data_IF_835000609143
#
_entry.id   IF_835000609143
#
_cell.length_a   1.000
_cell.length_b   1.000
_cell.length_c   1.000
_cell.angle_alpha   90.00
_cell.angle_beta   90.00
_cell.angle_gamma   90.00
#
_symmetry.space_group_name_H-M   'P 1'
#
loop_
_entity.id
_entity.type
_entity.pdbx_description
1 polymer ?
#
# COMPACT_ATOMS: atom_id res chain seq x y z
N UNK A 1 12.45 -30.88 26.35
CA UNK A 1 12.50 -32.20 25.30
C UNK A 1 11.94 -31.40 23.81
N UNK A 2 13.27 -30.93 23.42
CA UNK A 2 12.94 -30.51 21.81
C UNK A 2 12.45 -31.38 20.82
N UNK A 3 11.21 -31.16 20.59
CA UNK A 3 10.32 -31.78 19.46
C UNK A 3 10.89 -30.95 18.67
N UNK A 4 11.71 -31.15 17.56
CA UNK A 4 12.55 -30.27 16.81
C UNK A 4 11.28 -29.63 15.82
N UNK A 5 11.79 -28.34 15.35
CA UNK A 5 10.88 -27.55 14.35
C UNK A 5 10.68 -28.48 13.32
N UNK A 6 10.98 -29.08 12.51
CA UNK A 6 10.34 -29.94 11.36
C UNK A 6 9.49 -31.10 11.17
N UNK A 7 9.25 -30.85 12.94
CA UNK A 7 7.75 -32.15 12.69
C UNK A 7 6.86 -31.34 13.21
N UNK A 8 6.47 -29.76 12.41
CA UNK A 8 5.32 -29.14 12.10
C UNK A 8 5.13 -28.88 10.58
N UNK A 9 6.20 -28.99 9.97
CA UNK A 9 6.30 -28.76 8.61
C UNK A 9 5.53 -29.52 7.74
N UNK A 10 3.80 -29.33 7.61
CA UNK A 10 3.46 -30.04 6.29
C UNK A 10 3.00 -29.59 5.21
N UNK A 11 2.40 -30.24 4.23
CA UNK A 11 1.99 -30.45 3.09
C UNK A 11 1.56 -28.81 3.07
N UNK A 12 0.73 -28.10 3.99
CA UNK A 12 0.92 -26.39 3.62
C UNK A 12 1.95 -25.64 3.43
N UNK A 13 2.53 -25.31 4.47
CA UNK A 13 3.89 -25.03 4.58
C UNK A 13 4.93 -25.27 3.43
N UNK A 14 5.09 -26.20 2.53
CA UNK A 14 5.85 -26.58 1.88
C UNK A 14 5.21 -26.17 0.43
N UNK A 15 3.65 -25.70 0.41
CA UNK A 15 2.91 -25.25 -0.82
C UNK A 15 3.16 -23.95 -0.44
N UNK A 16 3.59 -23.13 0.43
CA UNK A 16 3.21 -21.88 0.80
C UNK A 16 4.75 -21.31 0.16
N UNK A 17 5.61 -22.39 0.92
CA UNK A 17 7.32 -21.77 0.18
C UNK A 17 7.47 -22.31 -1.05
N UNK A 18 7.15 -23.30 -1.75
CA UNK A 18 6.52 -23.31 -3.14
C UNK A 18 6.23 -22.47 -4.27
N UNK A 19 4.81 -21.86 -3.82
CA UNK A 19 4.37 -20.58 -3.93
C UNK A 19 5.07 -19.43 -3.93
N UNK A 20 5.91 -19.24 -3.01
CA UNK A 20 6.71 -18.13 -2.96
C UNK A 20 7.79 -18.36 -3.87
N UNK A 21 8.20 -19.46 -3.72
CA UNK A 21 9.44 -19.39 -4.09
C UNK A 21 9.14 -19.38 -5.97
N UNK A 22 8.03 -19.67 -6.47
CA UNK A 22 7.70 -20.16 -8.10
C UNK A 22 7.38 -18.53 -8.00
N UNK A 23 7.00 -17.94 -7.56
CA UNK A 23 6.52 -16.56 -7.58
C UNK A 23 7.68 -15.12 -8.07
N UNK A 24 8.55 -15.79 -6.87
CA UNK A 24 9.62 -14.85 -6.59
C UNK A 24 10.64 -15.30 -8.05
N UNK A 25 10.48 -16.44 -8.48
CA UNK A 25 11.57 -17.15 -9.50
C UNK A 25 11.32 -15.81 -10.71
N UNK A 26 9.62 -16.53 -11.05
CA UNK A 26 8.88 -15.93 -12.34
C UNK A 26 9.41 -14.47 -12.25
N UNK A 27 8.63 -13.67 -11.41
CA UNK A 27 9.05 -12.30 -11.28
C UNK A 27 10.42 -11.38 -11.33
N UNK A 28 11.21 -11.65 -10.58
CA UNK A 28 13.06 -11.45 -10.50
C UNK A 28 13.48 -12.12 -11.16
N UNK A 29 13.64 -13.30 -11.36
CA UNK A 29 14.89 -13.41 -12.54
C UNK A 29 14.41 -14.06 -14.05
N UNK A 30 12.95 -14.15 -14.58
CA UNK A 30 12.25 -13.88 -15.90
C UNK A 30 11.58 -12.99 -16.07
N UNK A 31 11.97 -11.82 -15.11
CA UNK A 31 10.99 -10.62 -15.26
C UNK A 31 9.22 -10.07 -15.57
N UNK A 32 9.21 -11.42 -15.03
CA UNK A 32 7.27 -11.39 -15.25
C UNK A 32 6.58 -10.54 -14.24
N UNK A 33 5.43 -9.52 -14.42
CA UNK A 33 4.64 -8.92 -14.13
C UNK A 33 3.73 -9.71 -13.21
N UNK A 34 3.91 -8.85 -11.55
CA UNK A 34 3.92 -9.93 -10.78
C UNK A 34 2.52 -11.09 -10.67
N UNK A 35 1.21 -10.62 -11.37
CA UNK A 35 0.05 -10.99 -11.43
C UNK A 35 0.29 -12.15 -12.28
N UNK A 36 1.15 -12.22 -13.32
CA UNK A 36 1.53 -13.31 -14.17
C UNK A 36 2.83 -14.23 -13.52
N UNK A 37 3.56 -14.04 -12.71
CA UNK A 37 4.20 -14.91 -11.50
C UNK A 37 3.67 -15.33 -10.22
N UNK A 38 2.44 -14.80 -9.62
CA UNK A 38 1.37 -15.76 -8.74
C UNK A 38 0.87 -16.36 -9.82
N UNK A 39 0.00 -16.28 -10.98
CA UNK A 39 -0.57 -17.49 -11.53
C UNK A 39 0.03 -19.03 -11.86
N UNK A 40 1.58 -18.77 -12.16
CA UNK A 40 2.58 -19.91 -12.27
C UNK A 40 2.71 -20.34 -10.53
N UNK A 41 2.70 -19.40 -9.69
CA UNK A 41 2.75 -20.10 -8.51
C UNK A 41 1.38 -21.04 -7.94
N UNK A 42 -0.35 -20.44 -8.74
CA UNK A 42 -1.31 -21.28 -8.51
C UNK A 42 -0.75 -22.64 -8.92
N UNK A 43 -0.61 -22.51 -10.13
CA UNK A 43 -0.15 -23.69 -10.99
C UNK A 43 0.11 -24.58 -9.95
N UNK A 44 1.09 -24.69 -9.44
CA UNK A 44 1.90 -25.28 -8.52
C UNK A 44 1.52 -25.53 -7.48
N UNK A 45 0.54 -24.87 -6.48
CA UNK A 45 -0.51 -25.55 -5.42
C UNK A 45 -1.35 -26.30 -6.00
N UNK A 46 -1.56 -26.14 -7.56
CA UNK A 46 -2.42 -27.34 -8.08
C UNK A 46 -1.89 -28.81 -8.36
N UNK A 47 -0.89 -28.69 -8.35
CA UNK A 47 0.24 -29.61 -8.71
C UNK A 47 0.01 -30.41 -7.58
N UNK A 48 1.08 -29.81 -6.78
CA UNK A 48 1.09 -30.32 -5.32
C UNK A 48 -0.43 -30.86 -5.10
N UNK A 49 -0.86 -30.39 -4.57
CA UNK A 49 -3.05 -30.51 -4.18
C UNK A 49 -3.24 -31.82 -4.85
N UNK A 50 -2.76 -31.72 -5.90
CA UNK A 50 -3.70 -33.41 -6.53
C UNK A 50 -2.50 -34.55 -6.43
N UNK A 51 -1.08 -33.88 -6.43
CA UNK A 51 0.23 -35.23 -6.70
C UNK A 51 0.16 -35.93 -5.12
N UNK A 52 0.43 -34.68 -3.79
CA UNK A 52 0.76 -35.35 -2.54
C UNK A 52 -0.49 -35.07 -1.79
N UNK A 53 -1.74 -34.91 -2.04
CA UNK A 53 -2.59 -34.50 -1.23
C UNK A 53 -4.07 -35.52 -1.30
N UNK A 54 -4.06 -35.69 -3.00
CA UNK A 54 -5.25 -36.12 -3.48
C UNK A 54 -6.48 -35.57 -4.08
N UNK A 55 -6.27 -34.17 -3.88
CA UNK A 55 -7.40 -33.69 -4.50
C UNK A 55 -7.83 -33.89 -5.38
N UNK A 56 -9.06 -33.55 -6.32
CA UNK A 56 -9.63 -33.34 -7.54
C UNK A 56 -9.14 -32.18 -8.18
N UNK A 57 -8.24 -31.97 -9.06
CA UNK A 57 -7.66 -31.26 -9.86
C UNK A 57 -9.36 -30.08 -10.37
N UNK A 58 -9.99 -30.71 -11.18
CA UNK A 58 -10.94 -29.95 -11.56
C UNK A 58 -11.59 -28.96 -10.08
N UNK A 59 -12.11 -29.61 -9.27
CA UNK A 59 -12.73 -29.25 -8.07
C UNK A 59 -12.23 -28.22 -7.23
N UNK A 60 -10.69 -28.05 -7.33
CA UNK A 60 -9.88 -27.31 -6.84
C UNK A 60 -10.21 -25.85 -7.74
N UNK A 61 -9.53 -26.00 -9.01
CA UNK A 61 -9.80 -25.05 -10.37
C UNK A 61 -11.36 -24.46 -10.02
N UNK A 62 -12.56 -25.53 -9.87
CA UNK A 62 -13.90 -24.63 -10.10
C UNK A 62 -13.75 -23.97 -8.54
N UNK A 63 -13.12 -24.63 -7.65
CA UNK A 63 -13.97 -23.77 -6.42
C UNK A 63 -12.76 -22.71 -5.93
N UNK A 64 -11.25 -22.46 -6.13
CA UNK A 64 -10.57 -21.41 -6.17
C UNK A 64 -11.06 -20.33 -7.28
N UNK A 65 -11.88 -20.96 -8.66
CA UNK A 65 -12.01 -19.71 -9.73
C UNK A 65 -13.30 -18.85 -9.43
N UNK A 66 -14.39 -19.87 -8.67
CA UNK A 66 -15.72 -19.18 -8.56
C UNK A 66 -15.13 -18.33 -7.04
N UNK A 67 -14.45 -19.02 -5.58
CA UNK A 67 -14.10 -17.81 -4.85
C UNK A 67 -13.89 -16.69 -4.96
N UNK A 68 -12.17 -16.41 -5.71
CA UNK A 68 -11.45 -15.32 -6.50
C UNK A 68 -12.65 -14.56 -7.05
N UNK A 69 -13.28 -15.27 -8.16
CA UNK A 69 -14.09 -14.24 -8.78
C UNK A 69 -15.66 -13.57 -7.72
N UNK A 70 -15.64 -13.81 -7.11
CA UNK A 70 -16.58 -13.47 -5.82
C UNK A 70 -15.96 -12.11 -4.79
N UNK A 71 -14.72 -12.05 -5.18
CA UNK A 71 -14.54 -11.12 -4.15
C UNK A 71 -14.48 -9.53 -4.72
N UNK A 72 -14.97 -9.04 -3.79
CA UNK A 72 -15.41 -7.54 -3.76
C UNK A 72 -13.70 -6.21 -4.03
N UNK A 73 -13.28 -7.09 -3.18
CA UNK A 73 -11.55 -6.97 -3.79
C UNK A 73 -10.74 -6.64 -4.80
N UNK A 74 -11.03 -7.97 -5.58
CA UNK A 74 -10.80 -7.68 -6.96
C UNK A 74 -11.43 -6.71 -7.60
N UNK A 75 -12.75 -5.79 -7.96
CA UNK A 75 -13.28 -5.49 -8.70
C UNK A 75 -12.84 -3.61 -8.11
N UNK A 76 -12.62 -4.03 -6.82
CA UNK A 76 -12.43 -2.87 -6.27
C UNK A 76 -11.04 -2.26 -6.62
N UNK A 77 -10.04 -3.15 -6.50
CA UNK A 77 -8.99 -3.13 -7.23
C UNK A 77 -8.73 -2.29 -8.66
N UNK A 78 -9.59 -3.00 -9.46
CA UNK A 78 -9.33 -2.55 -10.80
C UNK A 78 -10.23 -0.64 -10.83
N UNK A 79 -11.38 -0.99 -10.21
CA UNK A 79 -11.97 0.52 -10.02
C UNK A 79 -10.71 1.26 -9.73
N UNK A 80 -9.82 1.37 -8.33
CA UNK A 80 -9.03 2.14 -8.11
C UNK A 80 -7.93 2.16 -9.22
N UNK A 81 -7.98 1.51 -10.21
CA UNK A 81 -6.33 1.46 -10.96
C UNK A 81 -7.27 2.20 -12.08
N UNK A 82 -8.40 2.03 -12.44
CA UNK A 82 -9.40 3.56 -13.06
C UNK A 82 -9.33 4.65 -12.59
N UNK A 83 -9.41 4.96 -11.72
CA UNK A 83 -9.42 6.00 -10.50
C UNK A 83 -7.82 6.85 -11.00
N UNK A 84 -7.11 6.22 -10.18
CA UNK A 84 -5.61 6.77 -10.70
C UNK A 84 -5.41 7.18 -11.96
N UNK A 85 -5.69 6.11 -13.37
CA UNK A 85 -5.89 6.25 -14.45
C UNK A 85 -6.24 7.99 -14.86
N UNK A 86 -7.61 8.08 -14.41
CA UNK A 86 -8.28 9.01 -14.52
C UNK A 86 -7.46 10.72 -14.11
N UNK A 87 -7.15 10.31 -12.75
CA UNK A 87 -6.16 11.68 -12.11
C UNK A 87 -5.29 11.66 -13.15
N UNK A 88 -4.50 10.88 -13.37
CA UNK A 88 -3.39 11.15 -14.12
C UNK A 88 -3.48 11.65 -15.60
N UNK A 89 -4.64 11.38 -16.02
CA UNK A 89 -4.95 12.11 -17.50
C UNK A 89 -5.53 13.38 -17.51
N UNK A 90 -6.29 13.75 -16.17
CA UNK A 90 -6.78 15.28 -16.06
C UNK A 90 -5.64 16.41 -15.21
N UNK A 91 -4.71 15.68 -15.31
CA UNK A 91 -3.66 16.28 -14.54
C UNK A 91 -3.62 17.25 -13.08
N UNK A 92 -5.29 16.24 -12.54
CA UNK A 92 -5.46 16.76 -10.84
C UNK A 92 -4.25 16.85 -9.89
N UNK A 93 -3.41 15.71 -9.93
CA UNK A 93 -2.32 15.76 -9.19
C UNK A 93 -1.51 17.07 -9.48
N UNK A 94 -1.04 17.65 -10.41
CA UNK A 94 -0.21 18.71 -10.71
C UNK A 94 -0.95 19.87 -9.83
N UNK A 95 -2.35 19.87 -10.39
CA UNK A 95 -2.89 21.22 -9.80
C UNK A 95 -2.72 21.22 -8.10
N UNK A 96 -2.95 19.76 -7.36
CA UNK A 96 -3.37 19.59 -5.95
C UNK A 96 -1.21 20.10 -5.48
N UNK A 97 -0.29 19.22 -6.37
CA UNK A 97 1.05 19.39 -5.96
C UNK A 97 1.56 21.37 -5.50
N UNK A 98 0.42 22.04 -6.65
CA UNK A 98 0.42 23.52 -7.29
C UNK A 98 -0.10 24.10 -6.01
N UNK A 99 -1.16 23.70 -5.31
CA UNK A 99 -1.95 24.05 -3.90
C UNK A 99 -0.80 24.15 -2.89
N UNK A 100 -0.20 22.59 -2.85
CA UNK A 100 0.78 22.61 -2.07
C UNK A 100 2.37 23.75 -1.59
N UNK A 101 2.18 23.20 -3.12
CA UNK A 101 3.82 24.60 -3.13
C UNK A 101 3.42 25.53 -2.53
N UNK A 102 1.87 26.76 -3.23
CA UNK A 102 2.04 27.62 -2.94
C UNK A 102 1.86 27.52 -1.03
N UNK A 103 1.14 26.72 -0.58
CA UNK A 103 1.21 26.78 1.04
C UNK A 103 2.30 26.65 1.70
N UNK A 104 3.28 25.60 1.39
CA UNK A 104 4.31 24.78 2.17
C UNK A 104 5.71 25.24 1.71
N UNK A 105 5.56 26.13 0.27
CA UNK A 105 6.78 26.39 -0.72
C UNK A 105 7.56 27.80 0.19
N UNK A 106 6.68 28.70 1.17
CA UNK A 106 7.28 29.33 1.50
C UNK A 106 8.16 29.15 3.04
N UNK A 107 7.97 28.12 3.57
CA UNK A 107 8.93 27.72 4.53
C UNK A 107 10.41 27.21 4.24
N UNK A 108 11.39 27.30 5.35
CA UNK A 108 12.23 26.79 5.49
C UNK A 108 12.39 25.31 5.08
N UNK A 109 12.83 24.28 3.98
CA UNK A 109 12.90 22.68 3.43
C UNK A 109 11.33 23.01 2.68
N UNK A 110 10.74 24.02 2.77
CA UNK A 110 8.91 23.83 1.84
C UNK A 110 8.96 22.82 0.41
N UNK A 111 10.05 22.85 -0.17
CA UNK A 111 9.74 21.82 -0.98
C UNK A 111 10.02 20.16 -0.84
N UNK A 112 10.95 19.90 0.39
CA UNK A 112 11.13 18.61 1.21
C UNK A 112 9.53 18.52 1.93
N UNK A 113 8.56 19.48 2.66
CA UNK A 113 7.72 19.26 3.10
C UNK A 113 6.54 18.73 1.84
N UNK A 114 7.08 19.66 0.68
CA UNK A 114 5.92 19.20 -0.76
C UNK A 114 6.12 17.27 -0.85
N UNK A 115 7.25 17.41 -1.24
CA UNK A 115 7.59 16.09 -1.50
C UNK A 115 7.02 15.36 -0.95
N UNK A 116 7.02 15.10 0.31
CA UNK A 116 6.55 14.67 1.55
C UNK A 116 5.17 14.31 1.47
N UNK A 117 4.04 15.11 1.63
CA UNK A 117 2.82 14.94 1.69
C UNK A 117 2.04 15.04 -0.13
N UNK A 118 2.87 15.33 -0.67
CA UNK A 118 2.87 14.28 -2.49
C UNK A 118 3.06 13.11 -2.49
N UNK A 119 3.66 12.78 -1.78
CA UNK A 119 4.20 11.24 -2.15
C UNK A 119 2.69 10.46 -1.03
N UNK A 120 2.23 11.07 -0.17
CA UNK A 120 1.19 10.68 0.69
C UNK A 120 0.44 10.94 -0.55
N UNK A 121 -0.23 12.16 -0.51
CA UNK A 121 -1.38 11.74 -1.68
C UNK A 121 -1.20 11.53 -3.08
N UNK A 122 -0.33 11.60 -3.57
CA UNK A 122 -0.09 10.32 -4.79
C UNK A 122 -0.53 8.79 -5.03
N UNK A 123 0.15 8.36 -3.09
CA UNK A 123 0.34 7.38 -3.16
C UNK A 123 -0.64 6.89 -2.55
N UNK A 124 -1.52 7.61 -2.05
CA UNK A 124 -3.33 7.16 -1.67
C UNK A 124 -3.73 7.25 -3.00
N UNK A 125 -3.22 7.46 -3.89
CA UNK A 125 -4.21 7.44 -5.33
C UNK A 125 -3.66 6.40 -6.43
N UNK A 126 -2.34 5.69 -6.29
CA UNK A 126 -2.16 5.16 -7.00
C UNK A 126 -1.97 3.90 -5.93
N UNK A 127 -1.32 4.01 -5.12
CA UNK A 127 -1.19 2.43 -4.23
C UNK A 127 0.18 2.30 -4.44
N UNK A 128 1.11 2.04 -5.30
CA UNK A 128 2.20 2.02 -5.84
C UNK A 128 3.66 2.61 -5.04
N UNK A 129 4.44 2.50 -4.38
CA UNK A 129 5.97 3.16 -3.71
C UNK A 129 6.75 3.84 -4.88
N UNK A 130 6.86 3.32 -6.07
CA UNK A 130 7.98 3.19 -6.82
C UNK A 130 7.39 4.55 -7.65
N UNK A 131 6.46 4.80 -8.26
CA UNK A 131 5.23 5.40 -8.60
C UNK A 131 5.29 6.80 -8.16
N UNK A 132 5.05 6.56 -7.08
CA UNK A 132 5.12 7.75 -6.11
C UNK A 132 5.89 8.41 -5.99
N UNK A 133 7.72 7.45 -5.97
CA UNK A 133 8.70 8.49 -5.99
C UNK A 133 9.00 8.81 -7.42
N UNK A 134 8.63 8.20 -8.79
CA UNK A 134 8.80 9.07 -10.31
C UNK A 134 8.20 9.74 -10.36
N UNK A 135 6.82 9.94 -9.36
CA UNK A 135 5.63 11.06 -10.69
C UNK A 135 6.25 12.74 -9.52
N UNK A 136 6.23 12.15 -8.05
CA UNK A 136 6.19 13.05 -6.99
C UNK A 136 8.32 13.72 -7.32
N UNK A 137 8.64 12.89 -7.83
CA UNK A 137 10.19 12.83 -7.44
C UNK A 137 10.71 13.73 -8.77
N UNK A 138 9.89 13.38 -10.17
CA UNK A 138 10.18 14.46 -11.61
C UNK A 138 9.76 15.68 -11.37
N UNK A 139 9.01 16.22 -10.11
CA UNK A 139 8.91 17.18 -10.03
C UNK A 139 9.78 18.19 -8.89
N UNK A 140 9.57 17.60 -8.14
CA UNK A 140 9.90 17.78 -6.43
C UNK A 140 11.86 17.64 -6.52
N UNK A 141 12.18 16.62 -6.77
CA UNK A 141 13.67 16.78 -6.88
C UNK A 141 14.85 17.69 -7.36
N UNK A 142 14.17 18.22 -8.38
CA UNK A 142 14.89 19.39 -9.42
C UNK A 142 14.20 20.64 -8.31
N UNK A 143 13.50 20.92 -8.00
CA UNK A 143 13.01 22.24 -6.89
C UNK A 143 13.79 21.80 -5.78
N UNK A 144 13.90 20.93 -5.07
CA UNK A 144 14.77 20.84 -3.81
C UNK A 144 16.63 21.43 -4.22
N UNK A 145 16.85 20.72 -5.35
CA UNK A 145 17.85 21.47 -5.36
C UNK A 145 18.38 22.81 -5.71
N UNK A 146 17.30 23.28 -7.09
CA UNK A 146 17.22 24.90 -6.90
C UNK A 146 17.14 25.34 -5.55
N UNK A 147 16.31 24.91 -5.10
CA UNK A 147 16.38 25.48 -3.15
C UNK A 147 17.07 25.08 -2.09
N UNK A 148 18.30 24.75 -2.52
CA UNK A 148 19.64 24.63 -1.58
C UNK A 148 19.86 23.45 -0.86
N UNK A 149 18.76 22.67 -1.20
CA UNK A 149 19.13 21.07 -0.73
C UNK A 149 20.46 19.73 -1.61
N UNK A 150 20.99 19.23 -0.54
CA UNK A 150 22.03 18.33 -1.47
C UNK A 150 21.57 17.84 -2.51
N UNK A 151 21.61 17.12 -3.29
CA UNK A 151 21.11 15.77 -4.20
C UNK A 151 20.99 14.57 -3.43
N UNK A 152 21.55 13.73 -2.94
CA UNK A 152 21.27 13.18 -1.69
C UNK A 152 20.73 13.21 -0.67
N UNK A 153 20.18 14.70 -0.73
CA UNK A 153 19.32 14.65 0.81
C UNK A 153 17.83 14.47 -0.13
N UNK A 154 17.88 15.21 -1.25
CA UNK A 154 16.71 15.24 -2.13
C UNK A 154 16.11 14.07 -2.52
N UNK A 155 17.30 13.22 -3.09
CA UNK A 155 16.80 11.60 -3.29
C UNK A 155 16.56 10.86 -2.09
N UNK A 156 17.15 11.16 -0.91
CA UNK A 156 16.64 10.41 0.32
C UNK A 156 15.50 10.52 0.97
N UNK A 157 14.93 11.93 0.61
CA UNK A 157 13.55 12.26 0.89
C UNK A 157 12.57 12.37 0.30
N UNK A 158 12.50 12.06 -1.02
CA UNK A 158 11.54 11.77 -2.49
C UNK A 158 11.78 9.81 -1.68
N UNK A 159 12.81 9.51 -1.92
CA UNK A 159 12.43 7.97 -2.01
C UNK A 159 11.98 7.62 -0.77
N UNK A 160 12.01 8.22 0.68
CA UNK A 160 11.82 7.84 1.49
C UNK A 160 10.50 7.61 1.83
N UNK A 161 10.04 8.69 1.35
CA UNK A 161 8.41 9.08 1.49
C UNK A 161 7.69 8.33 0.36
N UNK A 162 8.26 7.73 -0.92
CA UNK A 162 7.57 6.76 -1.47
C UNK A 162 6.72 5.92 -1.05
N UNK A 163 7.49 5.30 0.34
CA UNK A 163 6.49 3.99 0.95
C UNK A 163 4.96 4.47 1.43
N UNK A 164 4.82 5.85 1.95
CA UNK A 164 3.59 6.42 1.57
C UNK A 164 2.64 5.87 1.07
N UNK A 165 2.98 6.00 -0.02
CA UNK A 165 1.72 5.14 -0.91
C UNK A 165 1.45 3.66 -0.54
N UNK A 166 1.99 2.92 0.02
CA UNK A 166 1.43 1.76 0.76
C UNK A 166 0.67 1.76 2.05
N UNK A 167 0.91 2.77 2.50
CA UNK A 167 0.32 3.35 4.23
C UNK A 167 -0.90 3.51 4.08
N UNK A 168 -1.05 4.94 2.99
CA UNK A 168 -2.29 5.29 2.87
C UNK A 168 -2.97 4.57 1.94
N UNK A 169 -4.50 4.06 2.37
CA UNK A 169 -5.21 3.66 1.63
C UNK A 169 -5.72 4.68 0.15
N UNK A 170 -6.55 3.73 -0.77
CA UNK A 170 -6.10 2.08 -1.26
C UNK A 170 -5.10 1.97 -1.38
N UNK A 171 -4.46 1.36 -0.98
CA UNK A 171 -2.96 0.90 -1.60
C UNK A 171 -3.33 -0.97 -2.16
N UNK A 172 -2.50 -0.79 -3.46
CA UNK A 172 -2.27 -2.82 -3.55
C UNK A 172 -2.06 -3.51 -2.30
N UNK A 173 -1.19 -3.38 -1.53
CA UNK A 173 -0.91 -4.26 -0.56
C UNK A 173 -1.73 -4.30 0.42
N UNK A 174 -2.34 -3.28 0.70
CA UNK A 174 -3.46 -3.41 1.58
C UNK A 174 -4.97 -3.90 1.03
N UNK A 175 -5.10 -4.09 -0.41
CA UNK A 175 -6.05 -5.04 -1.28
C UNK A 175 -5.92 -6.43 -0.98
N UNK A 176 -4.33 -6.36 -1.37
CA UNK A 176 -3.62 -8.01 -1.35
C UNK A 176 -3.82 -8.19 -0.21
N UNK A 177 -3.49 -7.86 1.12
CA UNK A 177 -3.78 -8.49 2.78
C UNK A 177 -5.07 -8.87 2.54
N UNK A 178 -6.17 -7.77 2.53
CA UNK A 178 -7.59 -8.52 2.45
C UNK A 178 -7.78 -10.20 1.49
N UNK A 179 -6.93 -10.40 0.63
CA UNK A 179 -6.99 -11.21 -0.20
C UNK A 179 -7.12 -12.49 0.49
N UNK A 180 -6.06 -12.38 1.54
CA UNK A 180 -6.24 -13.70 2.71
C UNK A 180 -7.25 -14.46 3.32
N UNK A 181 -8.08 -14.99 3.18
CA UNK A 181 -8.97 -16.05 3.39
C UNK A 181 -9.21 -15.88 5.56
N UNK A 182 -7.17 -15.40 5.93
CA UNK A 182 -7.54 -15.62 7.43
C UNK A 182 -7.80 -14.43 7.74
N UNK A 183 -7.24 -13.01 6.83
CA UNK A 183 -7.46 -12.01 6.98
C UNK A 183 -9.36 -11.80 7.16
N UNK A 184 -9.79 -11.96 5.95
CA UNK A 184 -11.13 -11.50 5.57
C UNK A 184 -12.12 -12.21 6.25
N UNK A 185 -11.64 -13.16 7.67
CA UNK A 185 -12.66 -13.53 8.18
C UNK A 185 -12.74 -12.53 9.31
N UNK A 186 -11.55 -11.91 9.76
CA UNK A 186 -11.62 -11.18 10.97
C UNK A 186 -11.52 -9.81 10.91
N UNK A 187 -11.05 -9.24 9.57
CA UNK A 187 -11.35 -8.01 8.97
C UNK A 187 -12.13 -7.72 8.11
N UNK A 188 -12.57 -6.31 8.04
CA UNK A 188 -13.08 -5.47 6.95
C UNK A 188 -12.49 -4.83 6.21
N UNK A 189 -13.03 -4.20 4.91
CA UNK A 189 -11.81 -3.79 4.48
C UNK A 189 -12.02 -1.98 5.23
N UNK A 190 -13.26 -1.86 5.48
CA UNK A 190 -14.00 -0.28 6.10
C UNK A 190 -12.61 -0.51 7.22
N UNK A 191 -12.71 -0.86 8.53
CA UNK A 191 -12.25 -1.44 9.27
C UNK A 191 -10.40 -0.74 9.12
N UNK A 192 -9.57 -1.98 8.12
CA UNK A 192 -8.03 -1.79 7.72
C UNK A 192 -7.77 -0.67 6.92
N UNK A 193 -9.14 0.00 6.08
CA UNK A 193 -9.01 1.57 5.53
C UNK A 193 -8.66 2.69 7.00
N UNK A 194 -9.71 2.50 7.71
CA UNK A 194 -9.41 3.65 8.55
C UNK A 194 -8.37 3.20 9.90
N UNK A 195 -7.99 1.98 10.17
CA UNK A 195 -6.63 2.03 10.64
C UNK A 195 -5.34 2.31 9.72
N UNK A 196 -5.55 2.55 8.65
CA UNK A 196 -4.33 2.67 7.92
C UNK A 196 -4.05 4.60 7.50
N UNK A 197 -5.66 5.13 7.62
CA UNK A 197 -5.41 6.25 7.97
C UNK A 197 -4.98 6.94 8.87
N UNK A 198 -5.46 6.26 10.11
CA UNK A 198 -4.99 6.67 11.41
C UNK A 198 -3.46 6.86 11.62
N UNK A 199 -2.59 5.54 11.34
CA UNK A 199 -1.56 5.12 11.21
C UNK A 199 -0.55 5.85 10.44
N UNK A 200 -1.38 6.32 8.93
CA UNK A 200 -0.59 6.73 7.81
C UNK A 200 -0.57 8.23 8.65
N UNK A 201 -1.65 9.39 9.23
CA UNK A 201 -1.33 10.51 9.74
C UNK A 201 -0.02 10.66 10.70
N UNK A 202 -0.21 9.48 11.51
CA UNK A 202 0.87 9.50 12.64
C UNK A 202 2.03 9.74 11.98
N UNK A 203 2.74 8.10 10.54
CA UNK A 203 3.64 8.81 9.87
C UNK A 203 4.34 9.48 9.19
N UNK A 204 2.90 10.11 8.99
CA UNK A 204 3.44 11.41 8.23
C UNK A 204 4.13 12.50 8.92
N UNK A 205 3.21 12.82 10.16
CA UNK A 205 3.80 13.92 11.10
C UNK A 205 5.52 13.70 11.19
N UNK A 206 5.41 11.82 11.69
CA UNK A 206 6.82 11.70 11.81
C UNK A 206 8.05 12.01 10.61
N UNK A 207 7.42 11.79 8.84
CA UNK A 207 8.24 12.24 8.36
C UNK A 207 8.39 13.85 7.78
N UNK A 208 7.33 14.37 8.27
CA UNK A 208 7.13 15.94 8.06
C UNK A 208 8.49 16.38 9.26
N UNK A 209 8.72 15.44 10.11
CA UNK A 209 9.74 16.22 11.39
C UNK A 209 11.33 15.42 10.70
N UNK A 210 11.16 14.57 9.99
CA UNK A 210 12.47 13.90 9.38
C UNK A 210 12.85 15.34 8.08
N UNK A 211 11.72 15.85 7.61
CA UNK A 211 12.07 17.00 6.69
C UNK A 211 12.60 18.38 7.25
N UNK A 212 11.93 18.64 8.45
CA UNK A 212 12.41 19.29 9.27
C UNK A 212 13.83 19.55 9.90
N UNK A 213 14.15 18.46 10.30
CA UNK A 213 15.59 18.23 10.76
C UNK A 213 16.48 18.03 9.71
N UNK A 214 16.18 17.38 8.68
CA UNK A 214 17.53 17.51 7.29
C UNK A 214 17.26 18.97 6.61
N UNK A 215 16.00 19.94 6.85
CA UNK A 215 16.52 21.17 6.61
C UNK A 215 16.90 22.30 7.63
N UNK A 216 17.28 22.05 8.60
CA UNK A 216 17.92 22.86 9.76
C UNK A 216 19.30 22.18 9.60
N UNK A 217 19.59 20.58 9.26
CA UNK A 217 20.76 20.04 9.16
C UNK A 217 21.64 21.02 7.72
N UNK A 218 21.19 21.09 6.81
CA UNK A 218 21.63 21.59 5.84
C UNK A 218 21.49 23.30 5.47
N UNK A 219 20.78 23.82 6.60
CA UNK A 219 20.34 25.14 6.67
C UNK A 219 19.70 25.94 5.17
N UNK A 220 18.65 24.90 4.95
CA UNK A 220 18.21 25.37 3.98
C UNK A 220 17.25 26.06 4.01
N UNK A 221 17.06 27.72 3.20
CA UNK A 221 16.49 28.43 3.44
C UNK A 221 14.69 28.07 2.90
N UNK A 222 14.12 29.31 2.98
CA UNK A 222 12.69 29.41 2.41
C UNK A 222 12.91 29.98 1.26
N UNK A 223 12.53 29.38 0.46
CA UNK A 223 12.29 29.84 -1.08
C UNK A 223 11.80 31.81 -1.54
N UNK A 224 12.73 32.40 -2.18
CA UNK A 224 11.83 33.73 -2.22
C UNK A 224 10.94 33.68 -2.94
N UNK A 225 9.92 34.79 -2.36
CA UNK A 225 8.31 35.05 -2.31
C UNK A 225 7.73 35.03 -3.96
N UNK A 226 8.57 35.71 -5.12
CA UNK A 226 8.63 36.13 -6.16
C UNK A 226 8.41 34.78 -7.12
N UNK A 227 9.06 33.37 -6.41
CA UNK A 227 8.89 32.01 -7.09
C UNK A 227 8.22 31.08 -6.72
N UNK A 228 7.37 31.82 -5.91
CA UNK A 228 6.27 31.23 -5.21
C UNK A 228 4.87 31.12 -5.72
N UNK A 229 4.16 30.85 -6.44
CA UNK A 229 2.67 31.29 -6.81
C UNK A 229 1.50 31.72 -5.17
N UNK A 230 0.86 32.63 -5.48
CA UNK A 230 0.01 33.53 -4.36
C UNK A 230 -0.89 32.79 -3.90
N UNK A 231 -0.74 31.93 -2.43
CA UNK A 231 -2.10 31.17 -2.21
C UNK A 231 -3.26 31.60 -2.71
N UNK A 232 -3.65 32.85 -3.15
CA UNK A 232 -4.96 33.09 -3.73
C UNK A 232 -5.08 32.77 -5.15
N UNK A 233 -3.97 33.13 -5.46
CA UNK A 233 -3.76 32.63 -7.11
C UNK A 233 -4.12 31.17 -6.82
N UNK A 234 -3.51 30.58 -6.46
CA UNK A 234 -3.03 29.06 -6.52
C UNK A 234 -4.30 28.06 -6.12
N UNK A 235 -5.23 28.85 -5.18
CA UNK A 235 -6.38 28.20 -4.63
C UNK A 235 -7.61 28.58 -5.75
N UNK A 236 -7.14 29.66 -6.64
CA UNK A 236 -8.58 30.14 -7.64
C UNK A 236 -7.53 29.50 -8.93
N UNK A 237 -6.62 28.66 -9.37
CA UNK A 237 -6.88 28.28 -10.54
C UNK A 237 -6.71 26.82 -10.23
N UNK A 238 -6.61 26.69 -8.99
CA UNK A 238 -6.00 25.19 -8.75
C UNK A 238 -7.27 24.39 -7.58
N UNK A 239 -8.15 25.60 -6.84
CA UNK A 239 -8.69 24.72 -5.86
C UNK A 239 -10.16 24.35 -5.87
N UNK A 240 -10.34 24.13 -7.27
CA UNK A 240 -11.27 23.12 -8.15
C UNK A 240 -10.89 21.47 -8.12
N UNK A 241 -9.59 21.17 -8.12
CA UNK A 241 -8.90 20.07 -7.51
C UNK A 241 -9.79 19.44 -6.52
N UNK A 242 -9.80 20.28 -5.47
CA UNK A 242 -9.96 19.47 -4.06
C UNK A 242 -11.29 19.01 -3.70
N UNK A 243 -11.97 19.10 -4.88
CA UNK A 243 -13.38 18.37 -4.95
C UNK A 243 -13.56 16.96 -5.17
N UNK A 244 -12.18 16.45 -5.46
CA UNK A 244 -11.73 15.13 -5.52
C UNK A 244 -11.91 13.90 -3.99
N UNK A 245 -11.61 15.14 -2.87
CA UNK A 245 -11.78 14.75 -1.59
C UNK A 245 -13.19 14.42 -1.00
N UNK A 246 -14.14 15.20 -1.38
CA UNK A 246 -15.84 14.58 -1.66
C UNK A 246 -15.89 13.27 -1.91
N UNK A 247 -14.99 12.42 -2.50
CA UNK A 247 -15.39 10.94 -3.21
C UNK A 247 -14.65 10.11 -1.63
N UNK A 248 -13.86 10.88 -0.88
CA UNK A 248 -13.43 10.17 0.20
C UNK A 248 -14.23 10.26 1.79
N UNK A 249 -14.62 11.86 1.36
CA UNK A 249 -15.27 12.59 2.80
C UNK A 249 -16.67 11.52 2.52
N UNK A 250 -17.79 11.77 1.10
CA UNK A 250 -18.87 11.01 1.57
C UNK A 250 -19.05 9.90 1.73
N UNK A 251 -18.47 9.15 1.24
CA UNK A 251 -18.55 7.53 1.57
C UNK A 251 -18.49 6.94 3.25
N UNK A 252 -17.24 7.90 3.52
CA UNK A 252 -16.43 7.63 5.36
C UNK A 252 -17.85 8.18 5.83
N UNK A 253 -18.06 9.89 5.66
CA UNK A 253 -19.34 10.07 6.41
C UNK A 253 -20.63 9.12 6.35
N UNK A 254 -20.81 8.49 5.15
CA UNK A 254 -22.28 7.88 4.96
C UNK A 254 -21.85 6.06 5.65
N UNK A 255 -20.72 5.89 6.15
CA UNK A 255 -20.55 4.76 6.64
C UNK A 255 -20.36 4.77 8.07
N UNK A 256 -19.35 6.07 8.89
CA UNK A 256 -19.28 5.97 9.89
C UNK A 256 -19.43 6.80 11.07
N UNK A 257 -19.45 7.00 12.32
CA UNK A 257 -19.72 8.22 12.90
C UNK A 257 -21.08 8.20 13.10
N UNK A 258 -21.92 8.99 13.56
CA UNK A 258 -23.16 9.38 13.92
C UNK A 258 -24.15 9.25 12.73
N UNK A 259 -23.22 10.00 11.47
CA UNK A 259 -24.01 9.81 10.58
C UNK A 259 -24.31 8.70 9.75
N UNK A 260 -23.23 7.81 9.82
CA UNK A 260 -23.31 6.29 9.00
C UNK A 260 -24.34 5.17 10.29
N UNK A 261 -24.38 5.65 11.47
CA UNK A 261 -25.15 4.84 12.39
C UNK A 261 -26.72 5.40 12.34
N UNK A 262 -26.77 6.74 11.67
CA UNK A 262 -28.05 7.11 11.09
C UNK A 262 -28.51 6.83 9.81
N UNK A 263 -27.79 6.84 9.11
CA UNK A 263 -27.74 5.64 7.34
C UNK A 263 -28.02 4.73 7.66
N UNK A 264 -27.63 3.49 8.84
CA UNK A 264 -28.04 2.05 8.99
C UNK A 264 -29.35 2.12 9.64
N UNK A 265 -29.80 3.10 10.38
CA UNK A 265 -30.99 2.87 11.26
C UNK A 265 -31.68 2.57 9.72
N UNK A 266 -32.00 3.91 9.18
CA UNK A 266 -32.88 4.03 7.79
C UNK A 266 -32.60 2.63 6.98
N UNK A 267 -31.99 2.34 7.04
CA UNK A 267 -31.32 1.26 5.66
C UNK A 267 -31.71 -0.55 6.60
N UNK A 268 -31.57 0.26 7.88
CA UNK A 268 -32.55 -1.02 8.59
C UNK A 268 -33.24 -2.44 8.46
N UNK A 269 -35.04 -1.74 7.49
CA UNK A 269 -35.92 -2.09 7.50
C UNK A 269 -35.46 -3.21 5.90
N UNK A 270 -34.30 -2.91 5.25
CA UNK A 270 -33.99 -3.59 4.46
C UNK A 270 -33.18 -4.49 3.88
N UNK A 271 -33.01 -5.95 4.08
CA UNK A 271 -32.18 -6.93 4.37
C UNK A 271 -31.24 -6.64 3.62
N UNK A 272 -29.83 -6.19 4.08
CA UNK A 272 -28.88 -6.04 3.25
C UNK A 272 -28.30 -5.27 2.90
N UNK A 273 -29.25 -3.64 2.38
CA UNK A 273 -28.79 -2.51 1.94
C UNK A 273 -27.42 -1.83 2.70
N UNK A 274 -27.44 -2.05 3.98
CA UNK A 274 -26.46 -1.64 4.87
C UNK A 274 -25.32 -1.94 4.54
N UNK A 275 -24.83 -3.20 4.20
CA UNK A 275 -23.97 -3.61 3.63
C UNK A 275 -23.76 -3.32 1.77
N UNK A 276 -24.32 -3.18 1.35
CA UNK A 276 -24.34 -2.16 -0.25
C UNK A 276 -23.70 -1.24 -0.18
N UNK A 277 -23.14 -0.51 1.17
CA UNK A 277 -22.52 1.17 1.16
C UNK A 277 -21.53 -0.01 1.88
N UNK A 278 -20.40 0.01 0.78
CA UNK A 278 -19.05 -0.83 0.49
C UNK A 278 -18.11 0.58 0.16
N UNK A 279 -16.80 0.91 1.04
CA UNK A 279 -16.01 2.10 1.19
C UNK A 279 -15.09 1.66 -0.30
N UNK A 280 -14.88 0.46 -0.60
CA UNK A 280 -13.99 0.61 -1.06
C UNK A 280 -14.19 0.29 -2.65
N UNK A 281 -15.66 0.46 -2.65
CA UNK A 281 -16.49 0.65 -4.27
C UNK A 281 -16.44 2.01 -4.45
N UNK A 282 -17.21 2.64 -3.32
CA UNK A 282 -17.53 3.58 -4.12
C UNK A 282 -16.46 5.21 -3.97
N UNK A 283 -15.76 4.99 -3.00
CA UNK A 283 -14.36 6.02 -3.00
C UNK A 283 -14.08 6.15 -4.63
N UNK A 284 -12.77 4.59 -5.24
CA UNK A 284 -12.64 5.01 -6.51
C UNK A 284 -14.06 5.62 -7.69
N UNK A 285 -15.04 5.12 -7.22
CA UNK A 285 -15.96 5.55 -8.05
C UNK A 285 -16.69 7.17 -7.91
N UNK A 286 -16.69 7.30 -6.55
CA UNK A 286 -16.97 9.01 -6.88
C UNK A 286 -15.49 9.76 -6.74
N UNK A 287 -14.54 9.33 -6.54
CA UNK A 287 -13.23 10.04 -6.47
C UNK A 287 -13.63 10.44 -8.25
N UNK A 288 -13.36 9.26 -9.04
CA UNK A 288 -13.50 8.89 -10.92
C UNK A 288 -14.56 10.01 -11.30
N UNK A 289 -15.65 9.90 -10.58
CA UNK A 289 -16.51 11.11 -11.16
C UNK A 289 -16.56 12.56 -11.15
N UNK A 290 -15.77 12.54 -9.49
CA UNK A 290 -15.14 14.23 -9.65
C UNK A 290 -14.18 14.59 -10.33
N UNK A 291 -13.31 13.70 -10.53
CA UNK A 291 -12.24 13.69 -11.46
C UNK A 291 -12.52 13.97 -12.88
N UNK A 292 -13.80 13.21 -13.14
CA UNK A 292 -14.07 13.61 -14.44
C UNK A 292 -14.62 14.86 -14.91
N UNK A 293 -15.46 15.28 -13.94
CA UNK A 293 -15.90 16.83 -14.37
C UNK A 293 -15.41 17.58 -13.75
N UNK A 294 -14.34 17.69 -12.92
CA UNK A 294 -13.03 18.69 -12.31
C UNK A 294 -12.06 18.42 -14.53
N UNK A 295 -11.68 17.46 -14.43
CA UNK A 295 -11.14 17.20 -15.81
C UNK A 295 -12.15 17.36 -17.16
N UNK A 296 -13.48 17.69 -17.04
CA UNK A 296 -14.23 17.34 -18.28
C UNK A 296 -13.72 18.26 -19.42
N UNK A 297 -12.50 19.38 -19.43
CA UNK A 297 -11.61 20.17 -20.34
C UNK A 297 -11.13 19.34 -21.29
N UNK A 298 -10.21 18.55 -20.02
CA UNK A 298 -8.86 17.60 -20.53
C UNK A 298 -8.99 16.17 -21.13
N UNK A 299 -10.15 16.23 -20.97
CA UNK A 299 -10.75 14.89 -21.74
C UNK A 299 -11.40 14.66 -22.96
N UNK A 300 -10.90 13.57 -23.66
CA UNK A 300 -11.56 13.63 -25.21
C UNK A 300 -12.83 13.81 -24.81
N UNK A 301 -13.77 14.13 -26.22
CA UNK A 301 -15.28 13.94 -26.31
C UNK A 301 -15.62 14.15 -27.35
N UNK A 302 -14.48 13.06 -28.13
CA UNK A 302 -14.87 12.57 -29.61
C UNK A 302 -15.10 10.74 -29.07
N UNK A 303 -15.79 9.86 -29.61
CA UNK A 303 -16.11 8.45 -29.56
C UNK A 303 -14.70 7.82 -29.81
N UNK A 304 -14.18 8.17 -30.48
CA UNK A 304 -12.19 7.16 -30.71
C UNK A 304 -11.63 7.97 -30.14
N UNK A 305 -11.84 8.91 -29.40
CA UNK A 305 -11.08 9.85 -28.20
C UNK A 305 -11.19 8.50 -27.46
N UNK A 306 -12.35 9.03 -26.48
CA UNK A 306 -12.93 8.23 -25.27
C UNK A 306 -12.77 6.58 -25.56
N UNK A 307 -12.78 5.87 -26.59
CA UNK A 307 -12.48 4.57 -26.73
C UNK A 307 -10.61 4.61 -26.06
N UNK A 308 -9.81 5.53 -27.19
CA UNK A 308 -8.17 5.21 -27.07
C UNK A 308 -8.10 5.52 -25.28
N UNK A 309 -9.00 6.63 -24.45
CA UNK A 309 -8.64 6.84 -23.00
C UNK A 309 -8.87 5.62 -22.54
N UNK A 310 -10.56 4.70 -22.74
CA UNK A 310 -10.71 3.61 -21.39
C UNK A 310 -9.67 2.37 -22.05
N UNK A 311 -8.80 2.20 -23.26
CA UNK A 311 -8.37 1.33 -23.71
C UNK A 311 -6.75 1.55 -23.22
N UNK A 312 -6.24 2.47 -22.95
CA UNK A 312 -4.89 3.14 -22.13
C UNK A 312 -5.10 2.99 -20.54
N UNK A 313 -6.67 2.37 -19.98
CA UNK A 313 -6.68 1.90 -19.01
C UNK A 313 -6.49 0.41 -18.55
N UNK A 314 -6.46 -0.24 -19.28
CA UNK A 314 -6.83 -1.69 -19.76
C UNK A 314 -5.22 -2.38 -19.27
N UNK A 315 -4.37 -1.59 -19.13
CA UNK A 315 -3.00 -2.41 -18.79
C UNK A 315 -2.99 -2.40 -17.46
N UNK A 316 -3.40 -1.49 -16.88
CA UNK A 316 -3.83 -0.95 -15.27
C UNK A 316 -4.41 -1.92 -14.55
N UNK A 317 -5.45 -2.24 -15.68
CA UNK A 317 -6.76 -3.12 -15.02
C UNK A 317 -6.58 -4.70 -14.80
N UNK A 318 -5.61 -4.64 -16.38
CA UNK A 318 -5.55 -6.63 -16.21
C UNK A 318 -4.09 -6.58 -14.85
N UNK A 319 -3.33 -5.65 -14.76
CA UNK A 319 -1.80 -5.64 -14.11
C UNK A 319 -2.58 -6.11 -12.11
N UNK A 320 -3.51 -4.93 -11.99
CA UNK A 320 -4.10 -5.32 -10.22
C UNK A 320 -5.18 -6.37 -10.27
N UNK A 321 -6.27 -6.30 -11.24
CA UNK A 321 -6.62 -7.56 -11.81
C UNK A 321 -6.42 -9.36 -11.86
N UNK A 322 -4.99 -9.24 -12.38
CA UNK A 322 -4.36 -10.35 -12.58
C UNK A 322 -4.04 -10.79 -10.91
N UNK A 323 -2.85 -9.75 -9.92
CA UNK A 323 -2.47 -9.58 -8.96
C UNK A 323 -3.27 -10.38 -7.82
N UNK A 324 -4.57 -9.59 -7.84
CA UNK A 324 -5.57 -9.78 -6.80
C UNK A 324 -6.32 -11.37 -6.99
N UNK A 325 -6.89 -11.51 -8.01
CA UNK A 325 -7.21 -12.47 -8.52
C UNK A 325 -6.25 -13.62 -8.19
N UNK A 326 -5.30 -13.84 -8.79
CA UNK A 326 -4.45 -15.23 -8.11
C UNK A 326 -4.07 -15.08 -6.96
N UNK A 327 -4.08 -13.76 -5.94
CA UNK A 327 -3.78 -13.85 -4.71
C UNK A 327 -4.59 -14.58 -3.91
N UNK A 328 -5.99 -14.40 -4.06
CA UNK A 328 -7.22 -14.88 -3.99
C UNK A 328 -7.49 -16.47 -3.82
N UNK A 329 -6.68 -16.79 -5.56
CA UNK A 329 -6.97 -18.03 -5.99
C UNK A 329 -5.79 -18.86 -4.67
N UNK A 330 -4.95 -18.65 -4.88
CA UNK A 330 -3.35 -18.61 -3.86
C UNK A 330 -4.01 -19.13 -2.40
N UNK A 331 -4.83 -17.90 -1.60
CA UNK A 331 -4.61 -18.20 -0.36
C UNK A 331 -6.09 -19.15 -0.45
N UNK A 332 -7.05 -19.94 -0.99
CA UNK A 332 -7.94 -20.51 -1.23
C UNK A 332 -7.36 -21.83 -1.24
N UNK A 333 -6.22 -21.92 -1.94
CA UNK A 333 -5.73 -23.46 -1.93
C UNK A 333 -4.89 -23.51 -0.84
N UNK A 334 -4.06 -22.62 -0.55
CA UNK A 334 -2.96 -23.12 0.80
C UNK A 334 -4.13 -23.12 1.89
N UNK A 335 -5.03 -22.68 2.14
CA UNK A 335 -6.24 -23.25 3.46
C UNK A 335 -6.41 -23.83 3.47
N UNK A 336 -6.63 -24.32 1.73
CA UNK A 336 -7.53 -25.91 1.61
C UNK A 336 -5.99 -27.11 2.01
N UNK A 337 -4.99 -27.05 1.67
CA UNK A 337 -4.04 -27.47 1.88
C UNK A 337 -2.89 -27.30 3.28
N UNK A 338 -4.22 -27.12 4.50
CA UNK A 338 -3.64 -27.25 5.88
C UNK A 338 -3.04 -26.02 5.98
N UNK A 339 -2.69 -25.20 5.22
CA UNK A 339 -1.61 -24.50 6.27
C UNK A 339 -2.34 -23.56 7.53
N UNK A 340 -3.20 -23.27 7.94
CA UNK A 340 -3.59 -22.70 9.02
C UNK A 340 -3.48 -23.93 10.10
N UNK A 341 -3.88 -24.79 10.10
CA UNK A 341 -3.65 -25.53 11.00
C UNK A 341 -2.20 -25.86 11.22
N UNK A 342 -1.61 -25.83 10.26
CA UNK A 342 0.20 -26.05 10.67
C UNK A 342 0.68 -24.78 11.27
N UNK A 343 0.36 -23.63 10.69
CA UNK A 343 0.49 -22.24 11.07
C UNK A 343 0.41 -22.33 13.03
N UNK A 344 -0.80 -22.50 12.95
CA UNK A 344 -1.48 -22.77 14.56
C UNK A 344 -0.43 -23.67 15.11
N UNK A 345 -0.57 -24.84 14.84
CA UNK A 345 0.57 -25.67 16.01
C UNK A 345 1.78 -25.18 16.20
N UNK A 346 2.67 -24.48 15.09
CA UNK A 346 3.78 -23.67 15.10
C UNK A 346 3.79 -22.89 16.47
N UNK A 347 2.65 -21.68 16.39
CA UNK A 347 2.71 -20.77 17.41
C UNK A 347 1.90 -21.76 18.67
N UNK A 348 1.50 -22.37 18.62
CA UNK A 348 1.40 -23.04 20.36
C UNK A 348 2.94 -23.76 20.98
N UNK A 349 3.22 -23.48 19.70
CA UNK A 349 4.65 -24.56 20.23
C UNK A 349 5.63 -23.30 20.51
N UNK A 350 5.25 -21.75 20.06
CA UNK A 350 6.06 -20.74 20.71
C UNK A 350 5.12 -20.16 21.70
N UNK A 351 4.09 -20.59 22.35
CA UNK A 351 3.14 -20.10 23.42
C UNK A 351 4.32 -19.67 24.47
N UNK A 352 5.44 -20.20 24.98
CA UNK A 352 6.33 -20.13 25.69
C UNK A 352 7.50 -18.57 25.77
N UNK A 353 7.00 -18.10 24.02
CA UNK A 353 8.27 -17.07 23.86
C UNK A 353 7.74 -15.33 24.28
N UNK A 354 8.20 -14.78 24.76
CA UNK A 354 7.53 -13.05 25.20
C UNK A 354 6.88 -12.46 23.79
N UNK A 355 6.09 -11.59 24.13
CA UNK A 355 4.85 -11.20 22.74
C UNK A 355 6.08 -10.33 22.01
N UNK A 356 6.82 -9.33 22.92
CA UNK A 356 7.90 -8.45 22.79
C UNK A 356 8.86 -9.30 21.27
N UNK A 357 9.37 -10.69 21.96
CA UNK A 357 10.19 -11.31 20.97
C UNK A 357 9.31 -11.69 19.49
N UNK A 358 8.02 -12.15 19.55
CA UNK A 358 7.54 -12.69 18.43
C UNK A 358 7.36 -11.21 17.52
N UNK A 359 7.12 -10.12 17.76
CA UNK A 359 6.76 -8.70 17.31
C UNK A 359 8.43 -8.21 16.68
N UNK A 360 9.68 -8.40 17.51
CA UNK A 360 10.61 -8.19 16.78
C UNK A 360 11.28 -8.90 15.93
N UNK A 361 10.92 -9.93 15.90
CA UNK A 361 10.82 -11.37 14.67
C UNK A 361 10.74 -10.81 13.76
N UNK A 362 9.35 -10.52 13.91
CA UNK A 362 8.37 -10.57 12.67
C UNK A 362 8.86 -8.95 12.18
N UNK A 363 9.43 -7.77 12.98
CA UNK A 363 10.06 -6.92 12.58
C UNK A 363 11.33 -6.99 11.62
N UNK A 364 11.66 -7.43 12.36
CA UNK A 364 13.16 -8.23 11.30
C UNK A 364 13.05 -9.00 10.41
N UNK A 365 12.64 -9.69 10.35
CA UNK A 365 11.87 -11.00 8.93
C UNK A 365 11.25 -9.78 7.74
N UNK A 366 10.28 -8.69 8.38
CA UNK A 366 9.85 -7.99 6.88
C UNK A 366 10.37 -7.05 6.88
N UNK A 367 11.28 -6.54 7.48
CA UNK A 367 12.69 -5.44 7.04
C UNK A 367 13.67 -5.61 6.27
N UNK A 368 14.21 -6.89 6.29
CA UNK A 368 15.04 -7.44 5.54
C UNK A 368 14.37 -8.24 4.44
N UNK A 369 13.16 -8.96 4.35
CA UNK A 369 12.69 -9.35 3.21
C UNK A 369 12.16 -8.19 2.22
N UNK A 370 11.87 -7.10 2.62
CA UNK A 370 11.13 -5.78 1.54
C UNK A 370 12.19 -5.21 1.13
N UNK A 371 12.98 -5.25 1.87
CA UNK A 371 14.54 -4.20 0.34
C UNK A 371 14.50 -5.23 -0.60
N UNK A 372 14.70 -6.70 -0.85
CA UNK A 372 14.78 -7.53 -2.08
C UNK A 372 14.06 -7.69 -2.48
N UNK A 373 12.57 -7.80 -2.10
CA UNK A 373 11.13 -8.17 -2.62
C UNK A 373 10.36 -7.56 -2.91
N UNK A 374 10.35 -5.99 -2.33
CA UNK A 374 9.12 -5.38 -2.41
C UNK A 374 7.98 -5.44 -1.70
N UNK A 375 7.37 -4.59 -1.81
CA UNK A 375 5.98 -4.88 -0.54
C UNK A 375 4.76 -6.22 -1.18
N UNK A 376 4.94 -6.11 -2.34
CA UNK A 376 3.68 -6.95 -2.51
C UNK A 376 4.05 -8.02 -2.73
N UNK A 377 5.52 -8.63 -2.85
CA UNK A 377 5.85 -9.38 -2.90
C UNK A 377 5.94 -10.76 -1.43
N UNK A 378 6.71 -9.88 -0.69
CA UNK A 378 6.46 -9.75 0.70
C UNK A 378 5.52 -9.62 1.30
N UNK A 379 4.07 -9.57 1.08
CA UNK A 379 3.07 -9.85 1.56
C UNK A 379 2.43 -10.62 0.85
N UNK A 380 2.78 -11.07 0.20
CA UNK A 380 2.14 -12.49 -0.60
C UNK A 380 2.84 -13.98 0.21
N UNK A 381 4.19 -13.60 0.43
CA UNK A 381 4.59 -14.69 1.03
C UNK A 381 4.39 -14.57 2.28
N UNK A 382 4.57 -13.56 3.00
CA UNK A 382 4.11 -13.36 4.50
C UNK A 382 3.26 -12.74 5.47
N UNK A 383 2.54 -12.18 4.53
CA UNK A 383 1.13 -11.69 5.15
C UNK A 383 0.46 -12.41 5.71
N UNK A 384 -0.13 -13.12 5.29
CA UNK A 384 -0.86 -13.91 6.32
C UNK A 384 -0.30 -14.98 7.25
N UNK A 385 0.66 -15.54 7.33
CA UNK A 385 1.73 -15.89 8.37
C UNK A 385 1.60 -14.89 9.90
N UNK A 386 2.25 -13.87 9.04
CA UNK A 386 2.70 -12.78 9.90
C UNK A 386 1.43 -11.82 10.90
N UNK A 387 0.62 -11.84 10.19
CA UNK A 387 -0.92 -11.72 10.52
C UNK A 387 -1.69 -12.53 11.39
N UNK A 388 -1.42 -13.94 11.00
CA UNK A 388 -1.71 -14.89 12.20
C UNK A 388 -1.17 -15.20 13.59
N UNK A 389 0.80 -14.80 13.65
CA UNK A 389 1.67 -14.52 14.69
C UNK A 389 1.52 -13.68 15.49
N UNK A 390 0.62 -12.10 14.92
CA UNK A 390 0.67 -10.92 15.65
C UNK A 390 -0.85 -11.10 16.18
N UNK A 391 -2.00 -12.51 15.48
CA UNK A 391 -3.22 -12.46 16.52
C UNK A 391 -2.84 -13.70 18.14
N UNK A 392 -2.08 -14.68 17.83
CA UNK A 392 -1.99 -15.44 18.36
C UNK A 392 -0.89 -15.02 19.40
N UNK A 393 -0.54 -13.61 19.49
CA UNK A 393 -0.11 -12.80 20.92
C UNK A 393 -0.84 -11.37 21.71
N UNK A 394 -2.46 -12.09 21.09
CA UNK A 394 -3.88 -11.19 21.56
C UNK A 394 -3.42 -9.45 20.91
N UNK A 395 -2.89 -9.47 19.85
CA UNK A 395 -3.23 -8.12 19.22
C UNK A 395 -4.36 -8.26 18.54
N UNK A 396 -5.25 -7.02 18.55
CA UNK A 396 -6.62 -7.04 17.61
C UNK A 396 -6.15 -7.32 15.95
N UNK A 397 -7.26 -7.48 15.32
CA UNK A 397 -6.74 -7.93 13.95
C UNK A 397 -6.77 -6.46 12.97
N UNK A 398 -7.46 -5.34 13.58
CA UNK A 398 -6.55 -4.39 12.69
C UNK A 398 -5.61 -3.85 13.26
N UNK A 399 -5.33 -3.90 14.23
CA UNK A 399 -3.47 -3.53 14.72
C UNK A 399 -2.69 -4.44 14.24
N UNK A 400 -2.85 -5.88 13.73
CA UNK A 400 -2.34 -6.97 13.45
C UNK A 400 -1.90 -6.58 11.81
N UNK A 401 -3.02 -5.98 11.01
CA UNK A 401 -2.70 -5.96 9.97
C UNK A 401 -2.45 -4.86 9.51
N UNK A 402 -2.20 -3.54 10.10
CA UNK A 402 -1.80 -2.05 10.12
C UNK A 402 -0.24 -2.14 10.23
N UNK A 403 -0.05 -2.85 11.46
CA UNK A 403 1.19 -3.13 11.75
C UNK A 403 1.88 -3.61 10.95
N UNK A 404 1.94 -4.81 10.35
CA UNK A 404 2.37 -5.72 9.09
C UNK A 404 2.20 -4.48 7.79
N UNK A 405 1.18 -3.88 7.51
CA UNK A 405 1.63 -3.27 6.11
C UNK A 405 2.31 -1.90 6.37
N UNK A 406 2.48 -1.29 7.31
CA UNK A 406 3.55 -0.25 7.79
C UNK A 406 4.46 -0.95 7.74
N UNK A 407 5.11 -2.25 8.14
CA UNK A 407 6.62 -2.58 7.89
C UNK A 407 6.76 -2.79 6.40
N UNK A 408 5.77 -3.03 5.87
CA UNK A 408 6.13 -3.27 3.85
C UNK A 408 6.41 -2.39 3.62
N UNK A 409 5.86 -1.14 3.90
CA UNK A 409 6.21 -0.10 3.53
C UNK A 409 6.97 0.23 3.59
N UNK A 410 8.14 -0.13 4.37
CA UNK A 410 9.71 0.28 4.38
C UNK A 410 10.28 -0.34 3.25
N UNK A 411 9.44 -0.45 1.95
CA UNK A 411 10.33 -0.56 0.83
C UNK A 411 11.24 -0.19 -0.13
N UNK A 412 10.37 1.34 0.23
CA UNK A 412 11.29 2.25 -0.24
C UNK A 412 12.75 2.99 0.63
N UNK A 413 12.76 2.68 1.67
CA UNK A 413 13.71 2.89 2.49
C UNK A 413 14.63 1.83 2.89
N UNK A 414 14.56 0.88 2.82
CA UNK A 414 15.52 -0.39 2.75
C UNK A 414 16.15 -0.95 1.61
N UNK A 415 17.50 -0.79 1.54
CA UNK A 415 18.25 -1.28 0.56
C UNK A 415 18.51 -2.70 0.76
N UNK A 416 19.34 -3.43 -0.33
CA UNK A 416 19.88 -3.06 -1.23
C UNK A 416 18.64 -2.70 -2.70
N UNK A 417 17.51 -3.48 -2.44
CA UNK A 417 16.86 -3.21 -4.11
C UNK A 417 15.69 -2.65 -4.01
N UNK A 418 15.67 -1.59 -3.36
CA UNK A 418 13.97 -0.73 -3.76
C UNK A 418 14.37 0.04 -5.03
N UNK A 419 13.55 0.09 -5.86
CA UNK A 419 13.41 0.93 -6.81
C UNK A 419 12.90 2.36 -6.86
N UNK A 420 12.24 2.69 -5.67
CA UNK A 420 12.21 4.15 -5.29
C UNK A 420 13.43 4.58 -5.16
N UNK A 421 14.75 3.77 -4.76
CA UNK A 421 16.34 4.54 -3.80
C UNK A 421 16.58 4.96 -5.85
N UNK A 422 16.59 3.93 -6.23
CA UNK A 422 17.36 4.16 -7.75
C UNK A 422 16.73 4.98 -8.71
N UNK A 423 15.29 5.66 -8.60
CA UNK A 423 14.55 6.35 -9.37
C UNK A 423 14.84 7.52 -9.31
N UNK A 424 14.87 8.03 -7.55
CA UNK A 424 15.08 8.99 -6.56
C UNK A 424 16.51 9.32 -6.98
N UNK A 425 17.55 8.60 -6.86
CA UNK A 425 18.94 9.10 -7.10
C UNK A 425 19.26 9.37 -8.76
N UNK A 426 18.83 8.54 -9.84
CA UNK A 426 18.46 8.72 -11.06
C UNK A 426 18.23 10.42 -11.26
N UNK A 427 17.32 10.62 -10.77
CA UNK A 427 16.09 12.07 -10.85
C UNK A 427 16.90 13.19 -10.09
N UNK A 428 17.50 13.04 -9.11
CA UNK A 428 18.58 13.87 -8.28
C UNK A 428 20.09 13.95 -9.01
N UNK A 429 20.34 12.69 -9.87
CA UNK A 429 21.82 12.63 -10.52
C UNK A 429 22.82 12.66 -9.53
N UNK A 430 22.48 11.19 -8.64
CA UNK A 430 23.34 10.89 -7.66
C UNK A 430 24.12 9.53 -8.03
N UNK A 431 25.09 9.52 -8.87
CA UNK A 431 25.79 8.29 -9.49
C UNK A 431 25.93 7.31 -8.47
N UNK A 432 25.90 7.06 -7.14
CA UNK A 432 26.39 5.94 -6.22
C UNK A 432 25.25 6.11 -5.35
N UNK A 433 23.72 5.33 -5.38
CA UNK A 433 22.90 5.47 -4.73
C UNK A 433 23.17 4.97 -3.14
N UNK A 434 24.01 4.22 -3.24
CA UNK A 434 24.91 3.65 -1.89
C UNK A 434 25.01 5.22 -0.84
N UNK A 435 25.39 6.07 -1.30
CA UNK A 435 25.24 7.03 -0.47
C UNK A 435 24.30 7.94 0.41
N UNK A 436 23.05 7.48 -0.07
CA UNK A 436 21.53 8.04 0.49
C UNK A 436 21.16 6.38 1.90
N UNK A 437 21.80 5.54 1.40
CA UNK A 437 21.43 4.41 1.98
C UNK A 437 21.51 4.43 3.61
N UNK A 438 22.42 5.06 4.25
CA UNK A 438 22.92 5.63 5.29
C UNK A 438 21.41 6.65 6.32
N UNK A 439 21.24 7.74 5.28
CA UNK A 439 19.82 8.62 5.19
C UNK A 439 18.28 7.66 5.69
N UNK A 440 18.07 6.72 4.71
CA UNK A 440 17.45 5.59 4.42
C UNK A 440 17.09 5.02 5.43
N UNK A 441 17.68 4.35 6.26
CA UNK A 441 17.78 3.50 7.39
C UNK A 441 17.44 4.18 8.40
N UNK A 442 18.58 5.23 8.57
CA UNK A 442 18.11 5.61 10.43
C UNK A 442 17.46 6.76 10.74
N UNK A 443 17.13 7.53 9.55
CA UNK A 443 15.99 8.10 9.41
C UNK A 443 14.43 8.17 9.36
N UNK A 444 14.22 6.75 8.08
CA UNK A 444 13.48 6.37 7.60
C UNK A 444 12.68 4.67 8.46
N UNK A 445 14.03 3.79 7.65
CA UNK A 445 13.46 2.66 8.20
C UNK A 445 13.80 2.35 9.86
N UNK A 446 14.45 2.96 10.76
CA UNK A 446 14.04 2.16 11.81
C UNK A 446 12.85 3.11 12.65
N UNK A 447 13.15 4.82 12.39
CA UNK A 447 11.95 5.38 12.73
C UNK A 447 10.49 4.13 12.90
N UNK A 448 10.34 3.65 11.54
CA UNK A 448 9.28 2.78 11.32
C UNK A 448 8.79 1.44 11.79
N UNK A 449 10.01 1.18 12.13
CA UNK A 449 9.93 -0.15 13.01
C UNK A 449 9.87 0.05 14.41
N UNK A 450 10.06 1.38 15.04
CA UNK A 450 10.26 1.82 16.42
C UNK A 450 8.42 2.54 16.32
N UNK A 451 7.61 2.64 15.23
CA UNK A 451 6.26 3.02 15.85
C UNK A 451 5.51 1.86 15.28
N UNK A 452 5.70 0.91 14.38
CA UNK A 452 5.18 -0.42 14.73
C UNK A 452 5.37 -1.55 16.02
N UNK A 453 6.33 -1.34 16.79
CA UNK A 453 6.75 -1.96 17.95
C UNK A 453 5.93 -1.31 19.10
N UNK A 454 5.57 0.27 18.90
CA UNK A 454 4.40 1.11 19.74
C UNK A 454 3.40 0.44 19.65
N UNK A 455 2.95 0.62 18.49
CA UNK A 455 1.68 0.04 18.06
C UNK A 455 1.49 -1.42 18.46
N UNK A 456 2.21 -2.68 18.81
CA UNK A 456 2.17 -4.13 19.12
C UNK A 456 2.02 -3.56 20.81
N UNK A 457 2.58 -2.56 21.15
CA UNK A 457 2.65 -2.68 22.32
C UNK A 457 1.49 -1.79 22.89
N UNK A 458 0.74 -1.43 22.20
CA UNK A 458 -0.73 -0.19 22.07
C UNK A 458 -0.18 0.29 23.00
N UNK A 459 1.01 1.64 22.99
CA UNK A 459 1.75 3.08 23.10
C UNK A 459 0.76 3.80 22.01
N UNK A 460 0.91 3.13 20.98
CA UNK A 460 -0.09 3.93 20.14
C UNK A 460 -1.13 3.51 19.52
N UNK A 461 -2.23 4.17 20.23
CA UNK A 461 -3.95 3.56 19.58
C UNK A 461 -3.72 3.67 18.07
N UNK A 462 -4.91 2.98 17.79
CA UNK A 462 -5.31 2.55 16.46
C UNK A 462 -6.24 2.79 16.41
N UNK A 463 -6.35 3.87 15.58
CA UNK A 463 -8.60 4.44 15.69
C UNK A 463 -8.56 3.23 14.97
N UNK A 464 -10.51 2.83 14.93
CA UNK A 464 -10.97 1.44 14.57
C UNK A 464 -10.50 0.18 15.47
N UNK A 465 -10.09 0.34 16.26
CA UNK A 465 -10.16 -0.71 17.30
C UNK A 465 -11.08 -1.33 18.45
#
# INVERSE_FOLDING_TARGET
KGVGFVSYIGIGIISLFSFVATSFLCNIVLKRKMGEAMMWGVIVLLIIGTCFDGKNLWVSVKDMTIYAGKQEVVYAGMAFAFMAYMMEQTGIIDRLVNILNALLGRLPGGSGYVATIGCALFGMINGVATASTAAIGAVTIPWMIESGWSRERAAAIVSGNGGLGNIFPPSSVMLLFLGFEAVAKELTASQLYVGLMGLGAIVLVVRLFIVFIFAKQEGVKAVSEDKIMPIGKALRENGSSLIIFLGVAIPLLLTMGPTGAWVKGILAPTKGAAKAISLIYYIPLLITFFTIIEGWKSLPHTPAGIWKLVMGSVSRFYDLGALLFFAFCSSRLLTKLHMSEEFTAIFNAMAGLSPIVIVLTICGIITAMVGPFNATATTTAMGAVCFAAMRSIGLAPVTAAVAFINLVSNQSCVPPNSGSIYIAASIAGVDEPTKIFKDLVLYYAIPEVIIVILVCLKIIPIIGV
#
